data_IF_006486683693
#
_entry.id   IF_006486683693
#
_cell.length_a   1.000
_cell.length_b   1.000
_cell.length_c   1.000
_cell.angle_alpha   90.00
_cell.angle_beta   90.00
_cell.angle_gamma   90.00
#
_symmetry.space_group_name_H-M   'P 1'
#
loop_
_entity.id
_entity.type
_entity.pdbx_description
1 polymer ?
#
# COMPACT_ATOMS: atom_id res chain seq x y z
N UNK A 1 -15.84 4.70 22.49
CA UNK A 1 -15.11 3.58 22.96
C UNK A 1 -16.34 2.97 23.55
N UNK A 2 -15.69 2.07 22.88
CA UNK A 2 -17.02 0.46 23.38
C UNK A 2 -16.58 -0.35 25.07
N UNK A 3 -17.84 0.11 25.54
CA UNK A 3 -18.03 -0.69 26.64
C UNK A 3 -17.73 -2.26 27.04
N UNK A 4 -17.53 -2.84 27.46
CA UNK A 4 -16.94 -4.07 28.05
C UNK A 4 -18.37 -5.02 28.07
N UNK A 5 -18.23 -6.06 27.49
CA UNK A 5 -19.83 -6.87 27.16
C UNK A 5 -19.60 -7.94 28.46
N UNK A 6 -20.11 -7.64 29.64
CA UNK A 6 -20.74 -8.37 30.74
C UNK A 6 -21.84 -9.86 30.65
N UNK A 7 -21.34 -10.76 30.28
CA UNK A 7 -21.73 -11.63 30.18
C UNK A 7 -22.44 -12.33 31.86
N UNK A 8 -23.34 -12.13 31.84
CA UNK A 8 -24.03 -12.60 32.81
C UNK A 8 -24.46 -14.05 33.42
N UNK A 9 -24.91 -14.87 32.30
CA UNK A 9 -25.36 -16.39 32.22
C UNK A 9 -23.79 -17.06 32.73
N UNK A 10 -23.81 -18.44 33.62
CA UNK A 10 -22.99 -19.18 33.90
C UNK A 10 -22.56 -19.80 32.02
N UNK A 11 -23.37 -20.34 31.13
CA UNK A 11 -23.01 -20.81 30.13
C UNK A 11 -22.36 -19.45 28.80
N UNK A 12 -22.93 -18.21 28.73
CA UNK A 12 -22.35 -17.38 28.58
C UNK A 12 -20.88 -16.95 28.43
N UNK A 13 -20.50 -16.90 29.28
CA UNK A 13 -19.33 -17.15 30.22
C UNK A 13 -18.17 -18.12 29.76
N UNK A 14 -18.54 -19.51 29.70
CA UNK A 14 -17.82 -20.73 29.55
C UNK A 14 -17.65 -20.67 27.94
N UNK A 15 -18.84 -19.77 26.84
CA UNK A 15 -18.87 -19.53 25.71
C UNK A 15 -17.33 -18.22 25.48
N UNK A 16 -17.90 -17.24 26.25
CA UNK A 16 -16.61 -16.35 25.69
C UNK A 16 -15.27 -16.97 26.44
N UNK A 17 -14.98 -17.60 27.13
CA UNK A 17 -13.57 -18.13 27.74
C UNK A 17 -13.03 -19.00 26.79
N UNK A 18 -14.03 -20.22 25.95
CA UNK A 18 -13.61 -21.06 24.72
C UNK A 18 -12.70 -20.11 23.53
N UNK A 19 -13.95 -19.29 23.12
CA UNK A 19 -12.95 -18.59 22.72
C UNK A 19 -12.18 -17.41 22.66
N UNK A 20 -12.28 -17.44 23.82
CA UNK A 20 -10.61 -15.76 24.26
C UNK A 20 -9.66 -17.52 24.40
N UNK A 21 -10.18 -18.65 24.32
CA UNK A 21 -8.56 -19.29 24.61
C UNK A 21 -8.48 -20.01 22.91
N UNK A 22 -9.60 -20.26 22.15
CA UNK A 22 -9.21 -20.24 20.05
C UNK A 22 -8.57 -19.31 20.18
N UNK A 23 -8.84 -17.66 20.19
CA UNK A 23 -7.81 -16.37 19.83
C UNK A 23 -6.60 -16.51 20.51
N UNK A 24 -6.66 -17.42 21.69
CA UNK A 24 -5.08 -17.33 22.38
C UNK A 24 -4.46 -18.50 21.19
N UNK A 25 -5.05 -19.30 21.16
CA UNK A 25 -4.12 -20.97 20.36
C UNK A 25 -3.83 -20.02 19.13
N UNK A 26 -4.73 -19.43 18.38
CA UNK A 26 -4.86 -18.95 17.00
C UNK A 26 -3.24 -17.44 16.94
N UNK A 27 -3.10 -17.01 17.66
CA UNK A 27 -2.31 -16.22 18.36
C UNK A 27 -0.98 -16.79 18.66
N UNK A 28 -0.90 -17.78 19.32
CA UNK A 28 0.22 -18.40 19.72
C UNK A 28 0.90 -19.06 18.35
N UNK A 29 0.01 -19.83 17.75
CA UNK A 29 0.21 -20.36 15.79
C UNK A 29 1.13 -19.47 15.11
N UNK A 30 0.42 -18.15 15.24
CA UNK A 30 1.35 -16.94 14.35
C UNK A 30 2.31 -16.42 15.20
N UNK A 31 2.56 -16.12 16.49
CA UNK A 31 3.76 -15.75 16.78
C UNK A 31 4.71 -17.22 16.99
N UNK A 32 4.14 -18.27 16.67
CA UNK A 32 4.98 -19.25 16.60
C UNK A 32 5.93 -19.57 15.27
N UNK A 33 4.94 -19.24 13.91
CA UNK A 33 5.18 -19.07 12.62
C UNK A 33 6.30 -17.64 12.36
N UNK A 34 5.92 -15.98 13.27
CA UNK A 34 6.76 -15.34 13.40
C UNK A 34 8.31 -15.42 13.75
N UNK A 35 8.60 -16.45 15.14
CA UNK A 35 9.85 -17.17 15.86
C UNK A 35 10.57 -17.89 14.84
N UNK A 36 9.39 -19.10 13.85
CA UNK A 36 10.46 -19.46 12.51
C UNK A 36 10.67 -18.72 11.41
N UNK A 37 10.02 -17.74 11.15
CA UNK A 37 10.66 -16.82 9.74
C UNK A 37 11.47 -16.07 10.24
N UNK A 38 11.67 -15.87 11.44
CA UNK A 38 12.85 -14.81 11.97
C UNK A 38 13.74 -16.15 13.07
N UNK A 39 13.92 -17.05 12.81
CA UNK A 39 15.02 -17.83 12.86
C UNK A 39 15.98 -17.90 11.88
N UNK A 40 17.31 -17.01 12.42
CA UNK A 40 18.27 -16.73 11.86
C UNK A 40 19.12 -17.94 11.26
N UNK A 41 18.53 -18.82 10.31
CA UNK A 41 19.14 -19.87 9.69
C UNK A 41 18.26 -20.47 8.11
N UNK A 42 19.90 -19.87 7.38
CA UNK A 42 19.30 -20.02 5.77
C UNK A 42 18.95 -19.09 4.84
N UNK A 43 19.66 -19.17 3.91
CA UNK A 43 19.97 -18.18 2.72
C UNK A 43 20.06 -17.02 2.79
N UNK A 44 20.06 -16.45 3.65
CA UNK A 44 20.80 -14.75 3.50
C UNK A 44 21.69 -14.55 2.40
N UNK A 45 21.93 -15.57 1.37
CA UNK A 45 22.70 -15.45 0.70
C UNK A 45 22.10 -14.93 -0.95
N UNK A 46 21.48 -15.86 -1.11
CA UNK A 46 20.05 -15.70 -2.13
C UNK A 46 19.42 -14.12 -2.17
N UNK A 47 18.74 -13.88 -1.09
CA UNK A 47 18.11 -12.65 -0.79
C UNK A 47 19.24 -11.21 -0.38
N UNK A 48 20.48 -11.36 -0.16
CA UNK A 48 21.06 -10.80 0.14
C UNK A 48 22.34 -10.69 -1.51
N UNK A 49 21.58 -11.53 -2.42
CA UNK A 49 22.10 -11.07 -3.86
C UNK A 49 21.20 -10.50 -4.63
N UNK A 50 20.18 -10.47 -4.21
CA UNK A 50 18.56 -9.78 -4.86
C UNK A 50 18.95 -8.92 -4.32
N UNK A 51 19.11 -8.52 -3.20
CA UNK A 51 19.28 -6.80 -2.61
C UNK A 51 20.31 -6.01 -3.10
N UNK A 52 21.52 -7.07 -3.41
CA UNK A 52 22.80 -6.51 -4.14
C UNK A 52 21.78 -5.77 -5.94
N UNK A 53 21.83 -6.69 -6.40
CA UNK A 53 21.08 -6.46 -7.81
C UNK A 53 20.07 -5.43 -7.85
N UNK A 54 19.50 -5.26 -6.89
CA UNK A 54 18.39 -3.82 -6.85
C UNK A 54 19.44 -3.11 -6.25
N UNK A 55 20.19 -2.64 -5.74
CA UNK A 55 21.17 -1.66 -4.78
C UNK A 55 21.71 -1.23 -6.56
N UNK A 56 22.62 -2.38 -6.77
CA UNK A 56 23.74 -2.02 -8.32
C UNK A 56 22.61 -1.34 -8.96
N UNK A 57 21.25 -1.97 -9.72
CA UNK A 57 20.28 -1.08 -10.32
C UNK A 57 20.12 0.49 -10.39
N UNK A 58 19.98 0.72 -8.21
CA UNK A 58 19.61 2.01 -8.45
C UNK A 58 21.14 2.74 -8.24
N UNK A 59 22.05 2.64 -8.05
CA UNK A 59 23.06 3.64 -8.17
C UNK A 59 24.09 3.06 -8.99
N UNK A 60 24.11 4.06 -10.31
CA UNK A 60 25.11 3.96 -11.31
C UNK A 60 26.22 3.09 -11.19
N UNK A 61 26.82 2.57 -11.83
CA UNK A 61 28.59 1.64 -11.23
C UNK A 61 29.84 2.73 -11.49
N UNK A 62 30.10 2.15 -10.08
CA UNK A 62 31.72 2.52 -10.08
C UNK A 62 32.19 0.98 -9.51
N UNK A 63 33.14 0.58 -10.15
CA UNK A 63 34.34 -0.67 -10.06
C UNK A 63 34.74 -1.25 -8.69
N UNK A 64 34.51 -2.64 -8.63
CA UNK A 64 35.69 -3.44 -8.74
C UNK A 64 36.08 -3.87 -6.93
N UNK A 65 35.52 -4.86 -6.07
CA UNK A 65 37.20 -5.86 -5.87
C UNK A 65 36.54 -6.79 -5.50
N UNK A 66 37.21 -8.01 -5.24
CA UNK A 66 37.05 -9.62 -5.12
C UNK A 66 36.42 -9.90 -3.49
N UNK A 67 35.62 -11.24 -3.65
CA UNK A 67 36.42 -13.06 -2.86
C UNK A 67 35.49 -13.77 -2.82
N UNK A 68 36.11 -14.90 -3.25
CA UNK A 68 35.93 -16.05 -3.63
C UNK A 68 35.83 -16.73 -1.73
N UNK A 69 35.13 -17.78 -2.16
CA UNK A 69 34.76 -18.82 -0.60
C UNK A 69 33.94 -19.98 -1.54
N UNK A 70 34.47 -20.96 -1.77
CA UNK A 70 33.43 -22.10 -1.63
C UNK A 70 33.42 -22.44 -0.22
N UNK A 71 32.29 -22.87 0.16
CA UNK A 71 31.79 -24.02 1.13
C UNK A 71 30.58 -24.52 1.11
N UNK A 72 30.59 -25.91 1.05
CA UNK A 72 29.04 -26.62 0.91
C UNK A 72 28.85 -26.73 2.25
N UNK A 73 27.61 -27.30 2.53
CA UNK A 73 26.75 -27.30 3.64
C UNK A 73 26.25 -29.11 3.39
N UNK A 74 26.36 -30.09 4.00
CA UNK A 74 25.90 -30.75 4.32
C UNK A 74 24.06 -30.99 3.97
N UNK A 75 23.26 -31.92 4.06
CA UNK A 75 22.10 -32.44 4.34
C UNK A 75 21.86 -32.65 5.59
N UNK A 76 20.30 -32.69 5.34
CA UNK A 76 19.48 -33.12 6.69
C UNK A 76 18.81 -31.69 7.37
N UNK A 77 18.13 -31.83 6.60
CA UNK A 77 16.71 -32.18 7.83
C UNK A 77 15.72 -31.25 7.61
N UNK A 78 14.54 -31.60 6.87
CA UNK A 78 12.57 -31.08 7.08
C UNK A 78 12.66 -29.82 7.64
N UNK A 79 12.61 -29.39 6.42
CA UNK A 79 11.37 -27.59 6.58
C UNK A 79 9.85 -27.92 5.72
N UNK A 80 8.87 -27.62 6.79
CA UNK A 80 7.27 -27.30 6.38
C UNK A 80 7.87 -26.17 5.03
N UNK A 81 7.77 -26.69 4.08
CA UNK A 81 7.67 -25.36 2.53
C UNK A 81 6.26 -24.85 3.04
N UNK A 82 6.50 -23.59 3.70
CA UNK A 82 5.84 -22.16 3.47
C UNK A 82 5.56 -22.02 1.52
N UNK A 83 4.88 -22.15 0.74
CA UNK A 83 5.00 -21.89 -0.06
C UNK A 83 5.25 -20.66 -0.72
N UNK A 84 6.72 -20.46 -0.88
CA UNK A 84 7.42 -19.14 -1.29
C UNK A 84 7.41 -18.44 -2.84
N UNK A 85 5.92 -19.33 -3.39
CA UNK A 85 5.12 -19.49 -4.47
C UNK A 85 4.39 -18.07 -4.30
N UNK A 86 3.33 -18.08 -3.45
CA UNK A 86 2.45 -17.42 -3.17
C UNK A 86 3.30 -15.87 -2.92
N UNK A 87 4.14 -15.59 -1.87
CA UNK A 87 4.67 -14.30 -1.40
C UNK A 87 5.65 -13.83 -2.91
N UNK A 88 6.07 -14.31 -4.22
CA UNK A 88 6.46 -14.17 -5.06
C UNK A 88 5.28 -13.59 -6.19
N UNK A 89 4.26 -14.15 -6.64
CA UNK A 89 3.08 -13.50 -6.68
C UNK A 89 2.66 -12.48 -6.59
N UNK A 90 2.41 -11.97 -5.11
CA UNK A 90 2.38 -10.78 -4.32
C UNK A 90 2.84 -9.62 -5.02
N UNK A 91 4.20 -10.02 -5.10
CA UNK A 91 5.16 -8.59 -4.89
C UNK A 91 5.23 -8.77 -6.38
N UNK A 92 5.27 -9.46 -7.03
CA UNK A 92 4.79 -9.30 -8.68
C UNK A 92 3.59 -8.40 -9.00
N UNK A 93 2.95 -8.83 -8.52
CA UNK A 93 0.74 -7.94 -8.42
C UNK A 93 1.94 -6.33 -7.99
N UNK A 94 2.13 -6.35 -6.75
CA UNK A 94 2.13 -4.91 -6.06
C UNK A 94 3.57 -4.34 -7.15
N UNK A 95 4.55 -5.10 -7.90
CA UNK A 95 5.22 -4.11 -9.36
C UNK A 95 4.37 -3.93 -10.11
N UNK A 96 3.38 -4.52 -10.41
CA UNK A 96 2.57 -4.03 -11.98
C UNK A 96 1.47 -2.64 -11.42
N UNK A 97 0.86 -2.98 -9.96
CA UNK A 97 0.09 -1.86 -9.75
C UNK A 97 1.09 -0.59 -9.65
N UNK A 98 2.28 -0.76 -8.77
CA UNK A 98 3.32 0.45 -8.90
C UNK A 98 3.81 0.97 -10.19
N UNK A 99 3.80 -0.40 -11.54
CA UNK A 99 4.24 0.71 -12.80
C UNK A 99 3.11 0.94 -12.93
N UNK A 100 1.70 0.80 -13.05
CA UNK A 100 0.30 1.20 -13.66
C UNK A 100 0.66 2.66 -13.03
N UNK A 101 0.10 2.88 -11.32
CA UNK A 101 0.46 4.15 -10.47
C UNK A 101 1.72 5.06 -11.58
N UNK A 102 3.08 4.68 -11.77
CA UNK A 102 3.58 5.60 -12.09
C UNK A 102 3.48 6.26 -13.81
N UNK A 103 2.44 5.17 -14.25
CA UNK A 103 2.43 5.15 -15.78
C UNK A 103 1.38 6.71 -15.45
N UNK A 104 0.60 6.63 -14.45
CA UNK A 104 -0.35 7.74 -14.51
C UNK A 104 -0.11 9.31 -14.28
N UNK A 105 1.06 8.74 -12.78
CA UNK A 105 1.66 10.07 -12.15
C UNK A 105 2.67 9.88 -11.46
N UNK A 106 3.77 10.46 -11.52
CA UNK A 106 5.39 10.29 -10.34
C UNK A 106 4.86 11.05 -9.44
N UNK A 107 4.24 12.45 -9.50
CA UNK A 107 3.92 13.42 -8.52
C UNK A 107 2.28 13.55 -8.13
N UNK A 108 1.53 13.53 -7.38
CA UNK A 108 -0.01 13.34 -7.05
C UNK A 108 -0.01 14.75 -6.98
N UNK A 109 0.40 15.89 -6.75
CA UNK A 109 0.31 17.49 -7.22
C UNK A 109 0.24 17.64 -8.45
N UNK A 110 1.00 17.52 -9.46
CA UNK A 110 0.96 17.81 -10.70
C UNK A 110 0.13 17.04 -11.51
N UNK A 111 -0.28 15.84 -10.98
CA UNK A 111 -1.35 15.35 -11.94
C UNK A 111 -2.50 15.81 -11.35
N UNK A 112 -3.19 16.20 -10.44
CA UNK A 112 -4.36 16.35 -9.71
C UNK A 112 -4.58 18.21 -10.47
N UNK A 113 -3.55 18.97 -10.26
CA UNK A 113 -3.28 19.96 -11.28
C UNK A 113 -3.67 19.77 -12.51
N UNK A 114 -3.37 19.22 -13.00
CA UNK A 114 -3.43 18.80 -14.86
C UNK A 114 -4.97 18.27 -14.58
N UNK A 115 -5.53 17.52 -13.97
CA UNK A 115 -7.04 17.08 -13.76
C UNK A 115 -7.87 18.22 -13.84
N UNK A 116 -7.46 19.44 -12.87
CA UNK A 116 -8.11 20.11 -12.43
C UNK A 116 -8.27 21.04 -14.01
N UNK A 117 -6.88 21.82 -13.98
CA UNK A 117 -6.63 22.69 -15.20
C UNK A 117 -7.74 21.93 -16.92
N UNK A 118 -8.06 20.91 -16.85
CA UNK A 118 -8.38 19.87 -17.80
C UNK A 118 -10.02 20.12 -17.55
N UNK A 119 -10.63 20.08 -16.60
CA UNK A 119 -11.48 20.09 -15.92
C UNK A 119 -12.12 21.81 -16.33
N UNK A 120 -11.49 22.80 -16.16
CA UNK A 120 -11.63 24.40 -16.13
C UNK A 120 -11.86 24.45 -17.69
N UNK A 121 -10.68 23.72 -18.57
CA UNK A 121 -11.10 23.82 -20.07
C UNK A 121 -12.19 23.52 -20.59
N UNK A 122 -13.02 22.81 -19.71
CA UNK A 122 -14.76 22.58 -20.15
C UNK A 122 -15.27 23.48 -19.65
N UNK A 123 -15.40 24.05 -18.92
CA UNK A 123 -15.80 25.51 -18.21
C UNK A 123 -16.39 26.80 -19.31
N UNK A 124 -14.83 26.93 -20.13
CA UNK A 124 -15.19 27.58 -21.52
C UNK A 124 -16.30 26.89 -22.40
N UNK A 125 -16.51 26.06 -22.28
CA UNK A 125 -17.46 24.72 -23.52
C UNK A 125 -19.00 24.82 -22.68
N UNK A 126 -19.17 24.65 -21.85
CA UNK A 126 -20.15 24.52 -20.63
C UNK A 126 -20.65 25.21 -19.29
N UNK A 127 -21.55 26.07 -19.03
CA UNK A 127 -21.51 26.93 -17.98
C UNK A 127 -21.46 26.17 -16.78
N UNK A 128 -21.62 24.51 -16.39
CA UNK A 128 -21.60 23.96 -15.63
C UNK A 128 -19.84 22.75 -15.17
N UNK A 129 -19.33 23.16 -16.61
CA UNK A 129 -17.87 22.04 -16.49
C UNK A 129 -18.68 20.37 -17.21
N UNK A 130 -17.27 19.97 -17.12
CA UNK A 130 -17.82 18.59 -17.21
C UNK A 130 -17.31 17.88 -15.89
N UNK A 131 -18.22 17.17 -15.35
CA UNK A 131 -17.49 16.19 -13.75
C UNK A 131 -16.85 15.28 -13.84
N UNK A 132 -17.06 14.87 -15.36
CA UNK A 132 -16.66 13.28 -15.75
C UNK A 132 -14.90 13.41 -15.83
N UNK A 133 -14.32 14.54 -16.19
CA UNK A 133 -13.17 15.13 -15.86
C UNK A 133 -12.51 14.49 -14.88
N UNK A 134 -13.33 14.95 -13.29
CA UNK A 134 -13.07 14.46 -12.25
C UNK A 134 -13.19 13.19 -11.86
N UNK A 135 -14.41 12.35 -12.06
CA UNK A 135 -14.76 10.61 -12.08
C UNK A 135 -14.01 10.32 -12.51
N UNK A 136 -13.45 10.13 -13.54
CA UNK A 136 -12.73 9.01 -14.41
C UNK A 136 -11.50 8.64 -13.80
N UNK A 137 -10.64 9.52 -13.84
CA UNK A 137 -9.10 9.94 -12.79
C UNK A 137 -9.26 9.37 -11.47
N UNK A 138 -10.58 9.88 -10.61
CA UNK A 138 -10.63 9.15 -9.61
C UNK A 138 -11.36 7.46 -9.38
N UNK A 139 -12.43 7.39 -10.65
CA UNK A 139 -12.32 5.39 -10.36
C UNK A 139 -11.45 4.76 -10.56
N UNK A 140 -10.18 5.62 -11.41
CA UNK A 140 -8.84 4.45 -12.03
C UNK A 140 -8.25 4.42 -11.24
N UNK A 141 -8.08 5.88 -10.18
CA UNK A 141 -6.93 5.54 -9.02
C UNK A 141 -7.57 4.67 -7.83
N UNK A 142 -8.86 4.85 -7.51
CA UNK A 142 -9.90 3.69 -6.56
C UNK A 142 -9.87 2.48 -7.32
N UNK A 143 -9.97 2.06 -8.54
CA UNK A 143 -9.43 0.66 -9.28
C UNK A 143 -8.24 0.12 -8.61
N UNK A 144 -7.41 0.67 -8.78
CA UNK A 144 -5.93 0.30 -8.42
C UNK A 144 -5.40 0.51 -6.77
N UNK A 145 -6.50 1.03 -5.80
CA UNK A 145 -6.03 0.98 -4.45
C UNK A 145 -7.03 -0.29 -3.83
N UNK A 146 -8.14 -0.50 -4.93
CA UNK A 146 -9.04 -2.03 -4.86
C UNK A 146 -7.89 -3.19 -4.93
N UNK A 147 -7.30 -2.96 -5.94
CA UNK A 147 -6.42 -3.93 -5.87
C UNK A 147 -4.93 -4.06 -5.12
N UNK A 148 -4.75 -3.18 -4.63
CA UNK A 148 -3.28 -2.84 -3.58
C UNK A 148 -3.94 -3.34 -2.26
N UNK A 149 -4.82 -3.50 -2.23
CA UNK A 149 -5.16 -3.01 -0.51
C UNK A 149 -5.47 -4.21 0.00
N UNK A 150 -5.70 -5.57 -0.54
CA UNK A 150 -5.88 -6.96 -0.79
C UNK A 150 -4.36 -7.56 -0.89
N UNK A 151 -3.89 -7.21 -2.07
CA UNK A 151 -2.37 -7.56 -1.50
C UNK A 151 -1.01 -6.92 -0.48
N UNK A 152 -1.53 -6.26 0.12
CA UNK A 152 -0.81 -5.52 1.09
C UNK A 152 -1.59 -6.47 2.33
N UNK A 153 -2.42 -6.70 2.65
CA UNK A 153 -2.89 -7.40 3.42
C UNK A 153 -2.70 -8.89 4.04
N UNK A 154 -2.58 -9.60 2.19
CA UNK A 154 -1.67 -10.93 2.13
C UNK A 154 0.19 -10.40 2.35
N UNK A 155 0.80 -9.89 1.98
CA UNK A 155 2.14 -9.62 2.40
C UNK A 155 2.04 -9.53 4.01
N UNK A 156 1.21 -8.49 4.82
CA UNK A 156 0.93 -8.54 6.10
C UNK A 156 0.89 -9.38 6.88
N UNK A 157 -0.01 -10.39 6.07
CA UNK A 157 0.23 -11.53 7.02
C UNK A 157 1.08 -13.02 6.62
N UNK A 158 1.75 -12.81 6.06
CA UNK A 158 2.89 -13.90 4.98
C UNK A 158 4.32 -13.52 6.15
N UNK A 159 4.24 -11.96 5.94
CA UNK A 159 5.57 -11.77 6.51
C UNK A 159 6.23 -10.37 7.58
N UNK A 160 4.78 -9.86 7.70
CA UNK A 160 4.42 -8.89 8.72
C UNK A 160 4.32 -7.86 8.27
N UNK A 161 5.46 -6.34 9.02
CA UNK A 161 5.60 -5.30 8.83
C UNK A 161 7.04 -5.70 8.61
N UNK A 162 6.99 -5.88 6.95
CA UNK A 162 8.30 -5.97 6.30
C UNK A 162 8.64 -4.56 5.75
N UNK A 163 9.64 -4.74 4.84
CA UNK A 163 10.11 -4.22 3.37
C UNK A 163 9.24 -3.66 2.33
N UNK A 164 8.29 -4.85 2.20
CA UNK A 164 7.76 -5.26 0.77
C UNK A 164 6.40 -4.86 1.38
N UNK A 165 6.11 -4.99 2.50
CA UNK A 165 4.85 -4.44 3.14
C UNK A 165 4.93 -2.77 3.03
N UNK A 166 5.99 -2.17 3.98
CA UNK A 166 6.30 -0.76 3.17
C UNK A 166 6.02 -0.57 1.63
N UNK A 167 6.79 -0.64 1.29
CA UNK A 167 6.76 -0.82 -0.23
C UNK A 167 4.72 -0.73 -0.87
N UNK A 168 4.47 -1.60 -0.66
CA UNK A 168 3.17 -1.70 -0.67
C UNK A 168 1.76 -0.76 0.25
N UNK A 169 2.25 -0.15 1.44
CA UNK A 169 2.05 0.60 2.06
C UNK A 169 2.41 2.00 1.52
N UNK A 170 3.33 2.29 1.58
CA UNK A 170 4.00 3.67 -0.02
C UNK A 170 3.06 3.92 -1.12
N UNK A 171 2.97 2.51 -1.60
CA UNK A 171 2.22 3.24 -3.13
C UNK A 171 0.56 2.78 -2.73
N UNK A 172 -0.04 2.48 -1.66
CA UNK A 172 -0.90 2.86 -1.39
C UNK A 172 -2.04 3.86 -0.79
N UNK A 173 -0.68 4.48 0.38
CA UNK A 173 -0.71 5.87 1.04
C UNK A 173 -0.81 6.94 -0.44
N UNK A 174 0.20 6.91 -1.71
CA UNK A 174 0.26 7.86 -2.41
C UNK A 174 -1.40 7.83 -3.54
N UNK A 175 -1.37 7.05 -3.59
CA UNK A 175 -3.09 6.77 -4.22
C UNK A 175 -4.05 7.45 -3.56
N UNK A 176 -4.09 6.82 -2.42
CA UNK A 176 -4.90 7.70 -1.06
C UNK A 176 -4.79 9.58 -1.24
N UNK A 177 -3.64 9.61 -1.15
CA UNK A 177 -3.17 11.21 -1.30
C UNK A 177 -4.11 11.67 -3.26
N UNK A 178 -3.69 11.23 -4.24
CA UNK A 178 -4.30 11.62 -5.17
C UNK A 178 -5.85 11.22 -4.96
N UNK A 179 -6.55 10.70 -4.21
CA UNK A 179 -7.76 10.21 -4.41
C UNK A 179 -8.50 11.93 -3.54
N UNK A 180 -7.78 12.00 -2.37
CA UNK A 180 -8.28 12.65 -1.33
C UNK A 180 -8.21 14.05 -1.81
N UNK A 181 -6.95 14.46 -2.58
CA UNK A 181 -7.04 15.90 -3.38
C UNK A 181 -8.15 15.69 -4.70
N UNK A 182 -8.56 14.65 -5.04
CA UNK A 182 -9.72 14.82 -6.09
C UNK A 182 -11.02 15.00 -5.54
N UNK A 183 -11.36 14.57 -4.29
CA UNK A 183 -12.24 14.43 -3.51
C UNK A 183 -12.69 15.74 -3.00
N UNK A 184 -11.40 16.66 -2.57
CA UNK A 184 -11.26 18.07 -2.40
C UNK A 184 -12.08 18.85 -3.15
N UNK A 185 -11.27 18.50 -4.37
CA UNK A 185 -11.97 19.61 -5.51
C UNK A 185 -13.63 19.11 -6.06
N UNK A 186 -14.03 18.12 -5.91
CA UNK A 186 -15.44 17.44 -6.25
C UNK A 186 -16.41 18.29 -4.77
N UNK A 187 -15.88 17.99 -3.56
CA UNK A 187 -16.06 18.80 -2.75
C UNK A 187 -16.34 20.09 -2.72
N UNK A 188 -15.70 20.93 -3.00
CA UNK A 188 -16.25 22.34 -3.32
C UNK A 188 -16.86 22.74 -4.68
N UNK A 189 -16.82 21.66 -5.61
CA UNK A 189 -17.42 21.83 -6.50
C UNK A 189 -19.20 21.81 -6.35
N UNK A 190 -19.44 20.65 -5.48
CA UNK A 190 -20.84 20.34 -5.37
C UNK A 190 -21.39 20.75 -4.31
N UNK A 191 -20.73 21.52 -2.98
CA UNK A 191 -21.30 22.16 -2.16
C UNK A 191 -21.43 23.64 -2.28
N UNK A 192 -20.02 24.43 -2.77
CA UNK A 192 -20.26 25.31 -2.62
C UNK A 192 -20.37 26.13 -4.25
N UNK A 193 -19.89 25.48 -5.33
CA UNK A 193 -20.36 25.87 -6.51
C UNK A 193 -19.09 26.23 -6.79
N UNK A 194 -19.15 26.83 -8.62
CA UNK A 194 -17.83 27.48 -9.43
C UNK A 194 -17.43 28.60 -9.15
N UNK A 195 -18.08 29.49 -7.97
CA UNK A 195 -17.67 31.01 -7.73
C UNK A 195 -16.31 30.34 -6.62
N UNK A 196 -16.73 29.54 -5.68
CA UNK A 196 -16.05 29.38 -4.33
C UNK A 196 -14.88 28.75 -4.96
N UNK A 197 -15.10 27.51 -5.64
CA UNK A 197 -14.12 27.01 -6.18
C UNK A 197 -12.68 27.72 -7.50
N UNK A 198 -13.34 28.68 -7.59
CA UNK A 198 -12.07 29.81 -8.30
C UNK A 198 -11.38 30.05 -6.91
N UNK A 199 -12.04 31.03 -6.37
CA UNK A 199 -11.69 31.66 -4.76
C UNK A 199 -10.71 30.53 -4.44
N UNK A 200 -11.11 29.57 -3.98
CA UNK A 200 -10.18 28.51 -3.43
C UNK A 200 -8.91 28.45 -4.11
N UNK A 201 -8.94 28.27 -5.14
CA UNK A 201 -8.24 27.82 -6.32
C UNK A 201 -6.99 29.07 -6.21
N UNK A 202 -7.73 30.39 -6.34
CA UNK A 202 -6.59 31.66 -6.43
C UNK A 202 -5.91 32.06 -4.66
N UNK A 203 -6.62 31.53 -4.29
CA UNK A 203 -6.32 31.63 -2.15
C UNK A 203 -4.92 30.31 -1.92
N UNK A 204 -4.99 29.54 -2.78
CA UNK A 204 -4.16 28.31 -2.75
C UNK A 204 -4.62 26.93 -1.97
N UNK A 205 -5.98 27.06 -1.83
CA UNK A 205 -6.82 27.09 -0.24
C UNK A 205 -6.41 25.27 -0.71
N UNK A 206 -6.59 24.75 -1.79
CA UNK A 206 -7.05 22.92 -2.06
C UNK A 206 -5.90 22.58 -1.40
N UNK A 207 -6.10 21.27 -0.65
CA UNK A 207 -5.23 20.30 0.01
C UNK A 207 -3.91 19.85 -1.41
N UNK A 208 -4.06 19.56 -2.22
CA UNK A 208 -3.22 19.63 -3.53
C UNK A 208 -1.66 20.52 -4.02
N UNK A 209 -2.34 21.93 -3.57
CA UNK A 209 -1.63 23.19 -3.56
C UNK A 209 -0.76 23.28 -1.80
N UNK A 210 -1.36 22.80 -1.12
CA UNK A 210 -0.68 23.44 0.09
C UNK A 210 0.25 21.57 0.22
N UNK A 211 0.02 21.06 -0.36
CA UNK A 211 1.21 19.38 -0.23
C UNK A 211 0.74 18.86 0.52
N UNK A 212 -0.55 18.79 1.42
CA UNK A 212 -0.89 17.78 2.75
C UNK A 212 -0.96 16.47 1.89
N UNK A 213 -0.03 15.63 2.44
CA UNK A 213 0.31 14.10 2.84
C UNK A 213 -0.80 13.72 3.82
N UNK A 214 -1.56 12.57 3.16
CA UNK A 214 -2.90 11.71 4.51
C UNK A 214 -2.05 10.53 4.94
#
# INVERSE_FOLDING_TARGET
MAHPIIHKTPKAKLAAAHEKCQCHYAKELILKRRRDLHSPKRDMKESQMILKAISKGLHGSTSDEDSESESEPDEENSSDDVDLSDLTQYLFALKIIKDEMLALTDDPCAFVQGVFQEYIKTLNSSAKGDVTILETPMATVQGLLNHIIPIQDQILNFCGISPEWRAADSVSHFLRTILAYLEDILCILTFDGLTELALAHSMGEFMYQKGIKI
#
